data_IF_029311503211
#
_entry.id   IF_029311503211
#
_cell.length_a   1.000
_cell.length_b   1.000
_cell.length_c   1.000
_cell.angle_alpha   90.00
_cell.angle_beta   90.00
_cell.angle_gamma   90.00
#
_symmetry.space_group_name_H-M   'P 1'
#
loop_
_entity.id
_entity.type
_entity.pdbx_description
1 polymer ?
#
# COMPACT_ATOMS: atom_id res chain seq x y z
N UNK A 1 23.18 -26.12 -29.32
CA UNK A 1 22.27 -25.32 -28.52
C UNK A 1 22.66 -24.27 -27.99
N UNK A 2 22.22 -22.98 -28.24
CA UNK A 2 22.76 -21.60 -27.62
C UNK A 2 22.45 -22.06 -26.23
N UNK A 3 23.21 -21.42 -24.86
CA UNK A 3 22.78 -21.20 -24.05
C UNK A 3 21.57 -20.10 -23.52
N UNK A 4 20.77 -19.95 -23.19
CA UNK A 4 20.00 -18.60 -22.16
C UNK A 4 20.28 -18.29 -20.90
N UNK A 5 20.69 -17.64 -20.72
CA UNK A 5 20.69 -17.67 -19.10
C UNK A 5 20.46 -16.03 -18.61
N UNK A 6 19.74 -15.80 -17.41
CA UNK A 6 19.33 -14.98 -16.83
C UNK A 6 20.74 -14.04 -16.17
N UNK A 7 21.39 -12.76 -17.36
CA UNK A 7 22.98 -12.91 -16.39
C UNK A 7 22.94 -11.28 -15.77
N UNK A 8 22.07 -10.68 -15.79
CA UNK A 8 21.34 -9.50 -14.63
C UNK A 8 20.18 -9.51 -14.02
N UNK A 9 20.32 -8.92 -12.56
CA UNK A 9 18.95 -8.58 -12.07
C UNK A 9 18.59 -6.88 -11.65
N UNK A 10 17.51 -6.27 -11.13
CA UNK A 10 17.76 -5.14 -11.14
C UNK A 10 16.32 -4.87 -10.05
N UNK A 11 15.94 -4.56 -8.80
CA UNK A 11 14.79 -3.72 -8.31
C UNK A 11 15.20 -2.18 -7.66
N UNK A 12 13.57 -1.90 -7.95
CA UNK A 12 13.59 -0.65 -7.60
C UNK A 12 12.76 -0.94 -6.35
N UNK A 13 12.87 -0.06 -5.67
CA UNK A 13 12.27 -0.09 -4.10
C UNK A 13 11.63 1.13 -3.88
N UNK A 14 10.28 1.51 -3.89
CA UNK A 14 9.67 2.79 -3.11
C UNK A 14 10.35 3.32 -1.91
N UNK A 15 10.36 4.57 -1.75
CA UNK A 15 10.83 5.41 -0.76
C UNK A 15 10.60 5.24 0.90
N UNK A 16 9.25 4.77 0.74
CA UNK A 16 8.82 4.53 2.24
C UNK A 16 8.47 3.30 2.30
N UNK A 17 8.00 3.10 3.76
CA UNK A 17 7.84 1.50 4.21
C UNK A 17 6.31 1.99 5.41
N UNK A 18 5.77 1.43 4.81
CA UNK A 18 4.70 1.17 6.02
C UNK A 18 4.50 -0.25 6.96
N UNK A 19 4.39 -0.54 8.16
CA UNK A 19 4.39 -1.29 9.07
C UNK A 19 2.87 -1.32 9.48
N UNK A 20 2.83 -2.86 9.69
CA UNK A 20 1.49 -3.26 9.77
C UNK A 20 0.54 -2.50 10.85
N UNK A 21 1.39 -2.12 11.87
CA UNK A 21 1.48 -1.57 13.13
C UNK A 21 0.35 0.04 12.53
N UNK A 22 1.28 0.78 11.72
CA UNK A 22 0.92 1.92 11.03
C UNK A 22 -0.56 1.71 10.14
N UNK A 23 -1.43 0.50 9.63
CA UNK A 23 -1.91 -0.01 8.69
C UNK A 23 -3.09 -0.22 9.57
N UNK A 24 -3.23 -0.82 10.38
CA UNK A 24 -3.91 -1.43 11.26
C UNK A 24 -4.52 0.16 12.00
N UNK A 25 -3.98 0.74 12.75
CA UNK A 25 -4.13 2.02 13.34
C UNK A 25 -5.15 2.83 12.67
N UNK A 26 -4.53 2.76 10.98
CA UNK A 26 -5.27 3.62 10.37
C UNK A 26 -6.27 3.14 9.87
N UNK A 27 -6.47 1.96 9.60
CA UNK A 27 -7.77 0.88 8.97
C UNK A 27 -8.41 1.12 10.44
N UNK A 28 -8.03 0.77 11.55
CA UNK A 28 -9.39 0.94 12.89
C UNK A 28 -10.08 1.91 13.39
N UNK A 29 -8.98 3.35 13.12
CA UNK A 29 -9.24 4.67 13.12
C UNK A 29 -10.50 4.81 12.11
N UNK A 30 -10.52 4.24 10.94
CA UNK A 30 -11.58 4.27 9.74
C UNK A 30 -13.05 3.60 10.43
N UNK A 31 -12.54 1.86 10.69
CA UNK A 31 -13.50 1.17 10.97
C UNK A 31 -14.60 2.21 12.58
N UNK A 32 -13.82 3.00 13.33
CA UNK A 32 -14.34 3.47 14.50
C UNK A 32 -15.41 4.33 14.11
N UNK A 33 -14.92 5.62 13.15
CA UNK A 33 -15.60 6.31 12.63
C UNK A 33 -16.86 5.89 11.52
N UNK A 34 -16.49 5.12 11.05
CA UNK A 34 -17.70 4.46 10.41
C UNK A 34 -18.80 4.13 11.01
N UNK A 35 -18.31 2.77 12.00
CA UNK A 35 -19.28 2.40 12.85
C UNK A 35 -20.29 3.38 13.56
N UNK A 36 -19.29 4.36 14.55
CA UNK A 36 -20.25 5.93 14.91
C UNK A 36 -20.91 6.85 13.85
N UNK A 37 -20.94 6.66 12.55
CA UNK A 37 -21.63 7.66 11.70
C UNK A 37 -23.19 6.90 11.34
N UNK A 38 -22.64 5.08 11.58
CA UNK A 38 -23.63 4.15 10.84
C UNK A 38 -24.13 3.71 12.11
N UNK A 39 -24.41 3.77 13.12
CA UNK A 39 -24.21 3.17 14.68
C UNK A 39 -26.56 2.86 14.22
N UNK A 40 -27.10 3.98 14.16
CA UNK A 40 -28.52 3.91 13.91
C UNK A 40 -28.92 2.58 12.81
N UNK A 41 -27.88 2.45 11.57
CA UNK A 41 -28.28 1.45 10.61
C UNK A 41 -28.11 0.12 11.31
N UNK A 42 -26.57 -0.20 11.66
CA UNK A 42 -26.34 -0.93 12.68
C UNK A 42 -27.16 -1.62 13.39
N UNK A 43 -27.72 -0.74 13.88
CA UNK A 43 -28.50 -1.41 15.61
C UNK A 43 -29.84 -1.79 14.62
N UNK A 44 -30.32 -1.59 13.84
CA UNK A 44 -31.68 -2.17 12.65
C UNK A 44 -31.40 -3.34 12.02
N UNK A 45 -29.91 -3.47 12.17
CA UNK A 45 -29.70 -4.59 11.04
C UNK A 45 -29.74 -4.27 9.32
N UNK A 46 -29.69 -2.91 9.01
CA UNK A 46 -29.83 -2.45 7.62
C UNK A 46 -28.08 -2.62 7.17
N UNK A 47 -27.21 -2.92 8.32
CA UNK A 47 -25.67 -2.94 7.88
C UNK A 47 -24.98 -3.38 9.00
N UNK A 48 -24.36 -4.22 7.90
CA UNK A 48 -23.08 -5.08 9.71
C UNK A 48 -22.31 -3.73 9.65
N UNK A 49 -21.93 -4.01 10.89
CA UNK A 49 -20.65 -3.44 11.41
C UNK A 49 -19.10 -3.55 11.06
N UNK A 50 -17.96 -2.50 10.83
CA UNK A 50 -16.57 -3.19 10.31
C UNK A 50 -16.27 -4.01 11.32
N UNK A 51 -15.24 -4.77 10.89
CA UNK A 51 -14.23 -5.19 12.59
C UNK A 51 -13.24 -4.85 11.92
N UNK A 52 -12.31 -4.63 13.29
CA UNK A 52 -11.35 -4.39 13.27
C UNK A 52 -9.93 -5.45 13.25
N UNK A 53 -9.00 -4.74 12.51
CA UNK A 53 -7.67 -5.65 12.54
C UNK A 53 -6.79 -5.78 13.56
N UNK A 54 -5.74 -6.57 13.92
CA UNK A 54 -4.21 -5.94 14.26
C UNK A 54 -3.12 -7.01 13.53
N UNK A 55 -2.38 -6.47 13.89
CA UNK A 55 -0.50 -6.53 12.93
C UNK A 55 0.10 -8.25 13.16
N UNK A 56 -0.42 -8.58 14.41
CA UNK A 56 -0.61 -10.10 14.67
C UNK A 56 -0.95 -11.00 13.91
N UNK A 57 -2.65 -10.64 13.74
CA UNK A 57 -3.43 -11.37 12.72
C UNK A 57 -2.32 -11.43 11.10
N UNK A 58 -2.28 -10.11 10.49
CA UNK A 58 -1.68 -9.86 9.61
C UNK A 58 0.11 -10.84 9.09
N UNK A 59 0.58 -10.55 10.12
CA UNK A 59 1.72 -11.34 10.25
C UNK A 59 1.86 -12.86 10.45
N UNK A 60 0.73 -13.37 11.54
CA UNK A 60 0.43 -14.78 11.29
C UNK A 60 -0.13 -15.29 9.79
N UNK A 61 -1.30 -14.73 9.30
CA UNK A 61 -1.19 -14.91 7.76
C UNK A 61 -1.16 -14.77 7.04
N UNK A 62 -0.13 -14.09 7.08
CA UNK A 62 0.89 -13.59 5.56
C UNK A 62 2.65 -13.70 5.81
N UNK A 63 2.82 -13.82 6.83
CA UNK A 63 4.39 -13.49 7.14
C UNK A 63 4.77 -11.87 6.88
N UNK A 64 3.76 -11.13 6.74
CA UNK A 64 4.52 -9.68 6.38
C UNK A 64 4.07 -9.18 7.51
N UNK A 65 5.43 -8.31 7.51
CA UNK A 65 5.75 -7.23 8.57
C UNK A 65 5.68 -5.68 7.86
N UNK A 66 6.10 -5.26 6.58
CA UNK A 66 5.87 -4.48 6.14
C UNK A 66 5.57 -4.07 4.86
N UNK A 67 5.46 -3.09 4.04
CA UNK A 67 5.46 -2.60 2.63
C UNK A 67 5.97 -1.40 2.35
N UNK A 68 6.95 -1.68 1.12
CA UNK A 68 7.21 -0.34 0.60
C UNK A 68 6.06 0.24 -0.27
N UNK A 69 5.80 1.39 -0.44
CA UNK A 69 5.11 2.72 -1.16
C UNK A 69 5.87 3.52 -1.71
N UNK A 70 4.77 4.38 -2.78
CA UNK A 70 5.47 5.39 -3.30
C UNK A 70 4.97 6.48 -2.35
N UNK A 71 3.47 6.37 -1.88
CA UNK A 71 3.35 7.82 -1.17
C UNK A 71 2.66 6.69 0.41
N UNK A 72 3.69 7.45 1.62
CA UNK A 72 2.90 6.69 3.06
C UNK A 72 1.61 7.62 3.47
N UNK A 73 2.31 9.02 3.13
CA UNK A 73 1.12 10.13 3.98
C UNK A 73 -0.28 9.76 3.85
N UNK A 74 -0.41 8.93 2.40
CA UNK A 74 -2.27 9.51 1.58
C UNK A 74 -2.81 8.00 2.29
N UNK A 75 -1.73 7.30 2.87
CA UNK A 75 -2.41 5.09 2.80
C UNK A 75 -2.56 5.50 4.27
N UNK A 76 -1.97 6.18 5.12
CA UNK A 76 -2.01 6.46 6.46
C UNK A 76 -2.88 7.43 7.12
N UNK A 77 -3.93 7.61 6.29
CA UNK A 77 -4.84 8.89 6.51
C UNK A 77 -5.90 8.17 6.18
N UNK A 78 -6.66 7.99 7.52
CA UNK A 78 -7.85 7.35 7.73
C UNK A 78 -8.97 8.24 7.07
N UNK A 79 -8.87 9.12 6.55
CA UNK A 79 -9.95 9.90 5.73
C UNK A 79 -9.74 9.49 4.35
N UNK A 80 -8.83 9.10 3.90
CA UNK A 80 -7.91 9.13 2.27
C UNK A 80 -7.86 7.54 2.21
N UNK A 81 -6.78 6.70 2.74
CA UNK A 81 -6.46 5.39 2.96
C UNK A 81 -6.01 5.13 1.26
N UNK A 82 -5.63 5.76 0.51
CA UNK A 82 -5.20 6.16 -0.93
C UNK A 82 -3.64 6.84 -1.01
N UNK A 83 -2.77 5.99 -2.05
CA UNK A 83 -1.93 7.20 -2.49
C UNK A 83 -1.94 8.96 -3.03
N UNK A 84 -1.73 9.71 -2.50
CA UNK A 84 -1.70 11.26 -3.37
C UNK A 84 -0.65 11.27 -3.78
N UNK A 85 -0.63 10.83 -5.63
CA UNK A 85 0.98 11.38 -6.24
C UNK A 85 0.29 12.55 -6.80
N UNK A 86 1.33 13.30 -7.51
CA UNK A 86 0.86 14.23 -8.50
C UNK A 86 0.27 13.81 -9.54
N UNK A 87 -0.27 14.84 -10.35
CA UNK A 87 -0.26 14.33 -12.33
C UNK A 87 0.83 14.77 -12.85
N UNK A 88 1.07 14.60 -13.95
CA UNK A 88 2.24 14.86 -14.45
C UNK A 88 2.05 14.57 -15.87
N UNK A 89 2.95 15.81 -16.76
CA UNK A 89 2.76 16.43 -18.19
C UNK A 89 2.88 15.01 -19.23
N UNK A 90 2.30 15.30 -20.43
CA UNK A 90 2.71 14.13 -21.66
C UNK A 90 4.93 14.10 -21.64
N UNK A 91 4.88 15.30 -21.63
CA UNK A 91 6.45 15.62 -22.04
C UNK A 91 7.33 14.81 -20.68
N UNK A 92 6.53 14.20 -19.58
CA UNK A 92 7.20 13.98 -18.48
C UNK A 92 7.50 12.52 -18.29
N UNK A 93 8.16 11.81 -18.26
CA UNK A 93 7.80 10.41 -17.56
C UNK A 93 6.91 9.73 -16.59
N UNK A 94 6.17 8.77 -16.58
CA UNK A 94 4.95 8.47 -15.63
C UNK A 94 5.79 7.77 -14.44
N UNK A 95 5.29 7.77 -13.06
CA UNK A 95 5.92 7.18 -11.93
C UNK A 95 6.42 5.87 -12.62
N UNK A 96 5.44 4.98 -13.25
CA UNK A 96 6.11 3.48 -13.49
C UNK A 96 6.96 3.62 -14.41
N UNK A 97 7.10 3.71 -15.35
CA UNK A 97 8.33 4.43 -16.19
C UNK A 97 9.65 4.58 -15.34
N UNK A 98 9.53 5.76 -14.84
CA UNK A 98 10.85 5.89 -14.00
C UNK A 98 11.24 4.63 -13.01
N UNK A 99 10.44 4.26 -12.11
CA UNK A 99 10.44 3.12 -11.46
C UNK A 99 11.03 1.91 -12.03
N UNK A 100 10.72 1.44 -13.79
CA UNK A 100 11.22 0.67 -14.42
C UNK A 100 12.62 0.92 -15.02
N UNK A 101 12.65 2.46 -15.52
CA UNK A 101 13.94 2.29 -15.90
C UNK A 101 15.25 2.40 -15.17
N UNK A 102 14.83 2.91 -13.81
CA UNK A 102 15.90 2.70 -12.26
C UNK A 102 16.11 0.99 -12.48
N UNK A 103 15.24 0.65 -12.31
CA UNK A 103 15.32 -1.71 -12.25
C UNK A 103 16.24 -1.97 -13.22
N UNK A 104 15.71 -1.31 -14.81
CA UNK A 104 16.59 -2.13 -15.81
C UNK A 104 18.13 -1.22 -15.28
N UNK A 105 18.54 0.07 -15.34
CA UNK A 105 19.97 0.31 -15.05
C UNK A 105 20.71 -0.52 -14.29
N UNK A 106 19.90 -0.94 -12.91
CA UNK A 106 20.52 -1.62 -11.99
C UNK A 106 20.71 -3.16 -12.70
N UNK A 107 19.90 -3.66 -13.26
CA UNK A 107 20.25 -5.28 -13.94
C UNK A 107 21.51 -4.60 -15.31
N UNK A 108 21.39 -3.83 -15.80
CA UNK A 108 22.05 -3.75 -16.62
C UNK A 108 23.79 -3.20 -16.43
N UNK A 109 23.72 -2.69 -14.98
CA UNK A 109 25.06 -2.29 -14.57
C UNK A 109 26.07 -3.37 -14.41
#
# INVERSE_FOLDING_TARGET
MTKVVISGTGVFTPPYSVSNAELVETFNKYVHTFNAENAAAIERGEMEPLVESNADFILKASGIESRYVMNKSGIVDPEIMAPRLAQRANEEPSILAEMAVDAANKALA
#
